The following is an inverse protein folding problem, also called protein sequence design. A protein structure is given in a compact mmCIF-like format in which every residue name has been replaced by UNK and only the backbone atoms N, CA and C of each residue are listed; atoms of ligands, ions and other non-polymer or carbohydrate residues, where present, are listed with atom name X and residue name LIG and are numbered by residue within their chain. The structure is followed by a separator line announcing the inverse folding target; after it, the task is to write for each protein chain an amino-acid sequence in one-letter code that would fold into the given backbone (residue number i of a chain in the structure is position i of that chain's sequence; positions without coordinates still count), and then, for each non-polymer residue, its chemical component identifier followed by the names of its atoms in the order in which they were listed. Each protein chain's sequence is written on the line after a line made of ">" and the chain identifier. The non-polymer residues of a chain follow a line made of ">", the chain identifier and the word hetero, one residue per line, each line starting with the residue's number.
data_IF_136522383062
#
_entry.id   IF_136522383062
#
_cell.length_a   1.000
_cell.length_b   1.000
_cell.length_c   1.000
_cell.angle_alpha   90.00
_cell.angle_beta   90.00
_cell.angle_gamma   90.00
#
_symmetry.space_group_name_H-M   'P 1'
#
loop_
_entity.id
_entity.type
_entity.pdbx_description
1 polymer ?
#
# COMPACT_ATOMS: atom_id res chain seq x y z
N UNK A 1 15.45 -12.42 9.46
CA UNK A 1 15.16 -13.38 8.72
C UNK A 1 14.09 -13.37 7.43
N UNK A 2 14.70 -14.01 6.45
CA UNK A 2 14.24 -14.05 4.94
C UNK A 2 13.23 -15.18 4.87
N UNK A 3 12.14 -15.06 4.13
CA UNK A 3 11.04 -15.78 4.35
C UNK A 3 11.13 -16.08 2.49
N UNK A 4 11.24 -16.92 1.78
CA UNK A 4 10.60 -17.43 0.81
C UNK A 4 9.17 -18.73 0.79
N UNK A 5 7.95 -18.24 0.23
CA UNK A 5 6.81 -18.73 0.29
C UNK A 5 7.03 -19.64 -1.28
N UNK A 6 6.13 -21.08 -0.61
CA UNK A 6 6.15 -21.86 -1.96
C UNK A 6 4.99 -22.71 -2.04
N UNK A 7 3.61 -21.85 -2.78
CA UNK A 7 2.47 -21.98 -2.81
C UNK A 7 2.41 -22.95 -3.88
N UNK A 8 1.00 -23.55 -4.35
CA UNK A 8 0.51 -24.18 -5.55
C UNK A 8 -0.38 -23.53 -6.39
N UNK A 9 -0.30 -23.62 -7.37
CA UNK A 9 -0.49 -22.52 -8.81
C UNK A 9 -1.70 -22.00 -8.59
N UNK A 10 -2.61 -22.68 -7.83
CA UNK A 10 -4.34 -22.10 -7.43
C UNK A 10 -4.18 -21.07 -6.55
N UNK A 11 -3.15 -21.03 -5.45
CA UNK A 11 -3.02 -20.29 -4.38
C UNK A 11 -2.21 -18.88 -4.59
N UNK A 12 -2.50 -18.43 -5.71
CA UNK A 12 -1.88 -16.74 -5.72
C UNK A 12 -2.29 -15.87 -4.53
N UNK A 13 -3.33 -16.02 -4.19
CA UNK A 13 -3.64 -15.34 -3.34
C UNK A 13 -3.13 -15.36 -1.59
N UNK A 14 -2.91 -16.32 -1.39
CA UNK A 14 -1.83 -16.57 -0.08
C UNK A 14 -0.44 -16.34 -0.36
N UNK A 15 0.05 -15.99 -2.13
CA UNK A 15 1.39 -15.38 -2.40
C UNK A 15 1.76 -13.71 -1.97
N UNK A 16 0.11 -13.32 -1.91
CA UNK A 16 -0.29 -11.59 -2.04
C UNK A 16 -0.24 -11.76 -0.50
N UNK A 17 -1.05 -12.62 0.52
CA UNK A 17 -1.13 -12.10 2.25
C UNK A 17 0.71 -12.33 2.19
N UNK A 18 1.31 -13.81 1.71
CA UNK A 18 2.29 -14.03 2.65
C UNK A 18 3.43 -12.28 2.44
N UNK A 19 3.67 -12.21 0.80
CA UNK A 19 4.45 -10.94 0.63
C UNK A 19 4.27 -9.22 1.39
N UNK A 20 2.80 -9.17 1.85
CA UNK A 20 2.05 -8.45 2.83
C UNK A 20 2.63 -8.56 4.13
N UNK A 21 3.00 -9.66 4.71
CA UNK A 21 3.32 -10.26 5.67
C UNK A 21 4.90 -9.98 6.48
N UNK A 22 5.85 -9.62 4.84
CA UNK A 22 7.09 -9.54 5.02
C UNK A 22 7.85 -10.47 3.99
N UNK A 23 7.26 -11.14 3.28
CA UNK A 23 8.27 -12.66 2.71
C UNK A 23 9.05 -11.62 1.78
N UNK A 24 9.99 -12.40 1.54
CA UNK A 24 11.38 -11.82 0.74
C UNK A 24 11.01 -12.17 -0.22
N UNK A 25 10.29 -13.27 -1.17
CA UNK A 25 9.74 -14.12 -2.50
C UNK A 25 8.44 -15.15 -2.05
N UNK A 26 8.48 -15.58 -3.37
CA UNK A 26 7.26 -16.61 -3.43
C UNK A 26 7.71 -17.55 -4.82
N UNK A 27 7.12 -19.02 -4.74
CA UNK A 27 7.58 -19.49 -6.01
C UNK A 27 6.26 -20.37 -6.08
N UNK A 28 6.39 -21.03 -6.57
CA UNK A 28 5.20 -22.08 -7.01
C UNK A 28 6.19 -23.53 -6.48
N UNK A 29 5.14 -24.46 -5.71
CA UNK A 29 5.54 -26.07 -5.45
C UNK A 29 6.42 -27.15 -5.92
N UNK A 30 5.93 -27.33 -6.82
CA UNK A 30 6.04 -27.84 -8.51
C UNK A 30 6.68 -27.15 -9.20
N UNK A 31 7.74 -26.06 -9.01
CA UNK A 31 8.85 -25.55 -9.88
C UNK A 31 10.20 -26.31 -9.81
N UNK A 32 11.17 -26.18 -10.44
CA UNK A 32 11.81 -27.32 -10.41
C UNK A 32 13.27 -26.59 -9.27
N UNK A 33 13.62 -28.04 -8.72
CA UNK A 33 14.41 -27.77 -7.40
C UNK A 33 15.46 -27.12 -7.41
N UNK A 34 16.17 -26.79 -8.51
CA UNK A 34 17.20 -25.83 -9.05
C UNK A 34 16.87 -24.34 -9.00
N UNK A 35 15.74 -24.08 -9.60
CA UNK A 35 14.87 -22.75 -9.22
C UNK A 35 14.60 -22.27 -7.75
N UNK A 36 13.65 -23.01 -6.86
CA UNK A 36 14.28 -23.03 -5.49
C UNK A 36 15.74 -23.14 -4.92
N UNK A 37 16.69 -23.38 -5.47
CA UNK A 37 18.10 -23.81 -4.48
C UNK A 37 18.00 -21.99 -4.57
N UNK A 38 18.43 -21.55 -6.17
CA UNK A 38 18.80 -20.16 -6.70
C UNK A 38 18.06 -19.13 -5.76
N UNK A 39 16.84 -19.31 -6.11
CA UNK A 39 15.60 -18.25 -5.45
C UNK A 39 15.95 -18.08 -3.78
N UNK A 40 16.37 -19.05 -3.17
CA UNK A 40 16.85 -19.09 -1.58
C UNK A 40 18.56 -18.21 -2.11
N UNK A 41 18.96 -18.92 -2.84
CA UNK A 41 20.42 -17.83 -2.83
C UNK A 41 20.49 -16.76 -3.38
N UNK A 42 19.51 -15.97 -3.72
CA UNK A 42 18.82 -14.49 -4.30
C UNK A 42 18.26 -13.43 -2.95
N UNK A 43 17.71 -14.07 -2.50
CA UNK A 43 17.11 -13.92 -1.37
C UNK A 43 18.15 -13.66 -0.27
N UNK A 44 19.09 -14.65 0.01
CA UNK A 44 19.85 -14.38 0.92
C UNK A 44 21.07 -13.89 0.94
N UNK A 45 21.00 -13.40 -0.34
CA UNK A 45 22.17 -11.79 -0.52
C UNK A 45 21.09 -10.80 -1.32
N UNK A 46 19.57 -10.65 -0.91
CA UNK A 46 19.06 -9.88 -0.91
C UNK A 46 18.17 -9.11 -1.87
N UNK A 47 17.81 -10.25 -2.58
CA UNK A 47 17.26 -9.80 -3.73
C UNK A 47 16.15 -10.95 -3.80
N UNK A 48 14.73 -9.91 -3.95
CA UNK A 48 13.43 -10.55 -4.24
C UNK A 48 13.41 -11.56 -4.96
N UNK A 49 12.33 -12.28 -4.95
CA UNK A 49 12.34 -13.46 -6.09
C UNK A 49 10.56 -13.70 -5.81
N UNK A 50 9.85 -13.30 -7.39
CA UNK A 50 8.79 -13.28 -7.17
C UNK A 50 8.32 -14.61 -8.47
N UNK A 51 7.34 -15.34 -8.23
CA UNK A 51 7.49 -16.27 -9.57
C UNK A 51 6.55 -15.43 -10.53
N UNK A 52 6.40 -16.02 -11.84
CA UNK A 52 5.84 -15.49 -12.80
C UNK A 52 4.45 -14.78 -12.23
N UNK A 53 3.45 -16.14 -12.20
CA UNK A 53 2.29 -15.94 -11.80
C UNK A 53 1.68 -14.60 -10.82
N UNK A 54 2.66 -14.96 -9.62
CA UNK A 54 2.32 -13.33 -9.14
C UNK A 54 2.78 -11.99 -9.78
N UNK A 55 3.78 -11.84 -9.90
CA UNK A 55 4.28 -11.10 -10.92
C UNK A 55 3.38 -10.56 -11.63
N UNK A 56 2.50 -11.43 -12.57
CA UNK A 56 0.97 -10.54 -13.74
C UNK A 56 0.37 -9.58 -12.82
N UNK A 57 -0.04 -10.71 -11.29
CA UNK A 57 -1.57 -10.38 -10.51
C UNK A 57 -0.41 -8.61 -9.60
N UNK A 58 0.78 -8.55 -9.41
CA UNK A 58 1.60 -7.43 -9.05
C UNK A 58 1.29 -6.22 -10.28
N UNK A 59 1.26 -6.57 -11.07
CA UNK A 59 1.47 -5.46 -12.35
C UNK A 59 0.08 -5.21 -12.79
N UNK A 60 -0.90 -6.05 -12.75
CA UNK A 60 -2.26 -5.27 -12.49
C UNK A 60 -2.72 -4.27 -11.60
N UNK A 61 -2.47 -5.17 -10.30
CA UNK A 61 -2.73 -4.35 -8.60
C UNK A 61 -1.87 -3.30 -9.20
N UNK A 62 -1.05 -2.59 -9.64
CA UNK A 62 -0.64 -1.83 -10.02
C UNK A 62 -1.09 -0.49 -10.70
N UNK A 63 -1.71 -1.28 -11.96
CA UNK A 63 -2.17 -0.89 -12.97
C UNK A 63 -3.03 -0.16 -12.88
N UNK A 64 -4.32 -1.01 -11.65
CA UNK A 64 -5.40 -0.42 -11.28
C UNK A 64 -5.39 0.37 -10.05
N UNK A 65 -4.01 0.79 -9.63
CA UNK A 65 -3.83 2.05 -8.70
C UNK A 65 -4.82 3.11 -9.51
N UNK A 66 -5.25 4.32 -8.47
CA UNK A 66 -5.90 5.47 -9.10
C UNK A 66 -4.49 6.48 -9.33
N UNK A 67 -4.07 7.29 -10.42
CA UNK A 67 -3.26 8.17 -10.60
C UNK A 67 -3.47 8.88 -9.50
N UNK A 68 -2.21 9.11 -8.57
CA UNK A 68 -1.46 9.98 -7.81
C UNK A 68 -1.73 8.57 -6.30
N UNK A 69 -2.44 7.46 -6.26
CA UNK A 69 -2.02 7.12 -4.98
C UNK A 69 -3.30 7.26 -3.96
N UNK A 70 -4.18 7.86 -4.51
CA UNK A 70 -5.39 7.77 -3.71
C UNK A 70 -6.08 6.94 -3.00
N UNK A 71 -6.10 6.40 -1.91
CA UNK A 71 -7.02 5.26 -1.65
C UNK A 71 -5.43 4.32 -1.12
N UNK A 72 -4.71 4.50 -1.30
CA UNK A 72 -3.52 3.46 -0.88
C UNK A 72 -3.60 4.10 0.83
N UNK A 73 -3.39 2.75 0.86
CA UNK A 73 -2.93 2.47 2.62
C UNK A 73 -1.62 1.70 3.07
N UNK A 74 -1.02 2.26 3.71
CA UNK A 74 0.08 1.45 4.25
C UNK A 74 -0.68 0.07 5.11
N UNK A 75 -0.18 -0.84 4.89
CA UNK A 75 -0.18 -2.48 5.42
C UNK A 75 -0.03 -2.00 6.90
N UNK A 76 0.79 -1.17 7.60
CA UNK A 76 0.75 -0.91 9.24
C UNK A 76 0.25 0.46 8.92
N UNK A 77 -1.21 0.75 9.49
CA UNK A 77 -1.22 2.08 9.46
C UNK A 77 -2.04 2.11 10.79
N UNK A 78 -1.42 3.70 11.77
CA UNK A 78 -2.15 3.77 12.53
C UNK A 78 -3.43 4.52 12.59
N UNK A 79 -3.97 4.80 11.27
CA UNK A 79 -5.35 5.27 11.02
C UNK A 79 -6.47 4.15 10.80
N UNK A 80 -7.55 4.30 11.43
CA UNK A 80 -8.48 3.61 11.21
C UNK A 80 -9.29 3.24 9.78
N UNK A 81 -9.82 2.82 9.18
CA UNK A 81 -10.36 2.84 7.53
C UNK A 81 -11.37 4.44 7.75
N UNK A 82 -11.62 4.77 8.80
CA UNK A 82 -12.97 6.42 8.60
C UNK A 82 -11.75 7.30 8.44
N UNK A 83 -10.97 7.28 9.67
CA UNK A 83 -9.75 8.20 9.32
C UNK A 83 -9.56 8.37 8.43
N UNK A 84 -8.72 7.64 7.54
CA UNK A 84 -8.35 7.52 6.37
C UNK A 84 -9.02 8.20 4.70
N UNK A 85 -11.02 7.69 5.20
CA UNK A 85 -11.52 8.15 4.59
C UNK A 85 -11.56 9.80 4.15
N UNK A 86 -11.71 10.19 5.70
CA UNK A 86 -11.88 11.56 5.85
C UNK A 86 -10.47 12.14 5.46
N UNK A 87 -9.00 11.59 5.95
CA UNK A 87 -7.95 12.13 5.47
C UNK A 87 -8.02 12.39 3.52
N UNK A 88 -8.56 11.61 3.29
CA UNK A 88 -8.39 11.35 1.46
C UNK A 88 -9.72 12.16 1.01
N UNK A 89 -10.31 12.74 1.69
CA UNK A 89 -11.63 13.84 1.38
C UNK A 89 -10.79 15.03 1.73
N UNK A 90 -9.60 15.39 2.69
CA UNK A 90 -9.17 15.97 2.82
C UNK A 90 -7.98 16.41 1.77
N UNK A 91 -7.16 15.38 1.71
CA UNK A 91 -6.53 15.52 -0.01
C UNK A 91 -7.43 16.04 -1.00
N UNK A 92 -8.37 15.27 -1.27
CA UNK A 92 -9.08 16.01 -1.78
C UNK A 92 -9.59 17.43 -2.33
N UNK A 93 -8.85 18.25 -1.42
CA UNK A 93 -9.37 19.61 -1.35
C UNK A 93 -10.84 19.48 -0.62
N UNK A 94 -11.75 19.16 -0.07
CA UNK A 94 -12.97 19.05 0.67
C UNK A 94 -12.79 19.84 2.12
N UNK A 95 -13.51 20.63 2.36
CA UNK A 95 -14.15 21.17 3.60
C UNK A 95 -14.96 20.61 4.60
N UNK A 96 -14.84 20.85 5.89
CA UNK A 96 -15.65 19.90 6.95
C UNK A 96 -16.50 19.58 6.69
N UNK A 97 -16.86 20.68 6.22
CA UNK A 97 -18.87 20.51 5.66
C UNK A 97 -19.08 19.75 4.73
N UNK A 98 -18.51 19.89 3.47
CA UNK A 98 -18.94 18.80 2.16
C UNK A 98 -18.23 17.34 2.65
N UNK A 99 -17.15 17.12 3.32
CA UNK A 99 -16.94 15.80 3.79
C UNK A 99 -18.03 15.51 5.24
N UNK A 100 -18.58 16.21 5.42
CA UNK A 100 -19.82 15.89 6.67
C UNK A 100 -21.04 15.44 5.46
N UNK A 101 -21.57 15.65 4.71
CA UNK A 101 -22.58 15.75 3.24
C UNK A 101 -22.54 14.25 2.59
N UNK A 102 -20.75 14.38 2.15
CA UNK A 102 -20.42 13.44 1.12
C UNK A 102 -20.35 12.01 2.06
N UNK A 103 -20.09 11.67 3.93
CA UNK A 103 -20.03 10.45 4.55
C UNK A 103 -21.37 10.83 5.25
N UNK A 104 -22.13 11.27 5.34
CA UNK A 104 -23.54 11.86 6.10
C UNK A 104 -22.97 11.33 7.49
N UNK A 105 -22.27 12.42 7.95
CA UNK A 105 -22.06 12.50 9.14
C UNK A 105 -22.14 13.90 10.06
N UNK A 106 -22.56 14.63 11.22
CA UNK A 106 -22.53 15.59 11.81
C UNK A 106 -20.91 16.12 11.42
N UNK A 107 -21.06 17.16 11.43
CA UNK A 107 -19.90 18.47 11.25
C UNK A 107 -19.40 18.25 12.48
N UNK A 108 -19.16 18.23 13.74
CA UNK A 108 -18.72 18.06 15.11
C UNK A 108 -17.94 16.06 15.03
N UNK A 109 -18.58 15.14 14.09
CA UNK A 109 -17.61 14.19 13.96
C UNK A 109 -17.30 14.36 13.26
N UNK A 110 -17.28 14.92 12.27
CA UNK A 110 -15.93 15.35 11.09
C UNK A 110 -14.79 15.77 11.67
N UNK A 111 -14.56 16.68 12.55
CA UNK A 111 -13.93 16.99 13.28
C UNK A 111 -13.27 16.98 13.70
N UNK A 112 -13.67 15.76 15.20
CA UNK A 112 -13.60 15.14 15.30
C UNK A 112 -12.50 13.98 15.14
N UNK A 113 -13.09 13.23 13.88
CA UNK A 113 -12.19 12.61 12.93
C UNK A 113 -10.71 13.04 12.31
N UNK A 114 -10.88 14.70 11.86
CA UNK A 114 -9.70 15.14 11.64
C UNK A 114 -8.52 15.73 12.98
N UNK A 115 -9.34 15.84 13.99
CA UNK A 115 -8.30 15.78 15.67
C UNK A 115 -7.81 14.32 15.87
N UNK A 116 -8.26 13.10 15.59
CA UNK A 116 -7.88 12.22 15.96
C UNK A 116 -6.66 11.80 14.86
N UNK A 117 -6.58 11.83 13.48
CA UNK A 117 -5.62 11.71 12.12
C UNK A 117 -4.70 12.97 12.77
N UNK A 118 -5.09 14.38 12.88
CA UNK A 118 -3.70 14.66 13.26
C UNK A 118 -3.20 14.41 14.24
N UNK A 119 -3.52 14.00 15.60
CA UNK A 119 -2.94 13.55 16.80
C UNK A 119 -1.92 11.87 16.30
N UNK A 120 -2.76 10.97 15.68
CA UNK A 120 -2.04 9.86 15.24
C UNK A 120 -1.01 10.24 14.04
N UNK A 121 -0.90 10.71 13.47
CA UNK A 121 0.30 11.31 12.12
C UNK A 121 1.20 12.71 13.00
N UNK A 122 0.60 12.64 13.92
CA UNK A 122 1.60 13.57 14.90
C UNK A 122 1.47 14.78 14.14
N UNK A 123 0.65 15.42 13.14
CA UNK A 123 0.25 16.50 12.66
C UNK A 123 0.23 17.91 13.15
N UNK A 124 0.48 19.04 13.20
CA UNK A 124 0.16 20.20 13.79
C UNK A 124 -0.85 20.70 12.87
N UNK A 125 -1.13 20.26 11.76
CA UNK A 125 -1.89 20.75 10.93
C UNK A 125 -2.87 20.51 9.72
N UNK A 126 -4.10 20.78 9.24
CA UNK A 126 -4.23 20.22 8.29
C UNK A 126 -3.50 19.77 6.78
N UNK A 127 -2.68 21.11 6.80
CA UNK A 127 -1.71 21.37 5.66
C UNK A 127 -0.47 19.84 5.62
N UNK A 128 -0.09 19.89 7.30
CA UNK A 128 1.05 19.18 7.24
C UNK A 128 0.72 17.63 7.30
N UNK A 129 -0.58 17.00 7.58
CA UNK A 129 -1.26 16.08 7.61
C UNK A 129 -1.43 15.44 6.12
N UNK A 130 -1.89 16.15 5.34
CA UNK A 130 -1.92 16.52 3.99
C UNK A 130 -0.41 15.79 2.80
N UNK A 131 0.46 16.79 3.42
CA UNK A 131 1.67 16.42 3.33
C UNK A 131 2.33 15.05 3.48
N UNK A 132 2.40 14.63 4.59
CA UNK A 132 2.21 13.30 5.42
C UNK A 132 1.83 12.54 4.62
N UNK A 133 0.12 12.58 4.21
CA UNK A 133 -0.43 11.52 2.96
C UNK A 133 0.05 11.40 2.28
N UNK A 134 0.28 13.05 1.34
CA UNK A 134 0.89 12.44 -0.28
C UNK A 134 2.41 11.90 -0.31
N UNK A 135 3.23 12.10 1.04
CA UNK A 135 4.24 11.54 1.15
C UNK A 135 4.71 10.24 1.22
N UNK A 136 3.50 9.64 1.78
CA UNK A 136 3.05 8.39 2.17
C UNK A 136 3.01 7.33 0.49
N UNK A 137 2.00 8.23 -0.18
CA UNK A 137 1.77 7.81 -1.25
C UNK A 137 2.85 7.57 -2.59
N UNK A 138 3.40 8.99 -2.85
CA UNK A 138 4.38 8.76 -3.26
C UNK A 138 5.85 7.72 -3.51
N UNK A 139 5.44 7.54 -1.81
CA UNK A 139 6.06 6.29 -1.86
C UNK A 139 5.94 4.91 -2.60
N UNK A 140 4.64 5.00 -3.41
CA UNK A 140 4.16 4.02 -3.98
C UNK A 140 3.84 4.26 -5.67
N UNK A 141 4.27 5.46 -5.96
CA UNK A 141 4.35 6.18 -7.60
C UNK A 141 5.42 6.39 -7.49
N UNK A 142 6.72 5.52 -8.00
CA UNK A 142 7.59 5.61 -8.75
C UNK A 142 8.29 7.05 -9.34
N UNK A 143 9.20 7.53 -9.26
CA UNK A 143 9.24 8.85 -10.14
C UNK A 143 8.55 9.09 -11.34
N UNK A 144 7.79 9.81 -12.05
CA UNK A 144 7.91 10.02 -13.21
C UNK A 144 8.70 9.50 -13.61
N UNK A 145 9.18 8.62 -14.67
CA UNK A 145 10.34 8.24 -15.65
C UNK A 145 10.64 9.17 -16.56
N UNK A 146 12.00 10.01 -16.55
CA UNK A 146 12.54 10.96 -17.07
C UNK A 146 13.27 10.48 -18.33
N UNK A 147 11.74 10.55 -19.48
CA UNK A 147 11.46 10.69 -20.55
C UNK A 147 13.40 10.77 -21.11
N UNK A 148 13.86 9.72 -21.69
CA UNK A 148 15.22 9.99 -22.29
C UNK A 148 14.88 10.50 -23.44
N UNK A 149 15.62 11.80 -23.94
CA UNK A 149 16.38 12.41 -25.14
C UNK A 149 17.86 11.90 -25.61
#
# INVERSE_FOLDING_TARGET
>A
MRVLLLTSSDDLELGVVGLRAGAAGHLIKGGPTGEIVAAVQRIAAGEPVVGPGLTWRLIDSVRALPAGGLGVRPVRSKLTPREWEVLDLLCAGLTVDQISDELVLARDTVRTHVKRVLRKLGAHSQGEAIAIANGIRATFVGPPGGGGR
#
